data_IF_647761814620
#
_entry.id   IF_647761814620
#
_cell.length_a   1.000
_cell.length_b   1.000
_cell.length_c   1.000
_cell.angle_alpha   90.00
_cell.angle_beta   90.00
_cell.angle_gamma   90.00
#
_symmetry.space_group_name_H-M   'P 1'
#
loop_
_entity.id
_entity.type
_entity.pdbx_description
1 polymer ?
#
# COMPACT_ATOMS: atom_id res chain seq x y z
N UNK A 1 -12.89 -25.23 4.61
CA UNK A 1 -12.21 -24.21 5.40
C UNK A 1 -12.49 -23.00 5.81
N UNK A 2 -12.65 -22.34 6.92
CA UNK A 2 -12.70 -21.08 7.54
C UNK A 2 -12.00 -20.00 7.41
N UNK A 3 -11.31 -19.60 6.10
CA UNK A 3 -10.60 -18.83 5.80
C UNK A 3 -10.85 -17.62 6.74
N UNK A 4 -9.34 -17.78 7.60
CA UNK A 4 -9.07 -16.28 8.30
C UNK A 4 -9.80 -15.12 7.77
N UNK A 5 -10.34 -14.23 8.04
CA UNK A 5 -10.69 -12.89 8.20
C UNK A 5 -9.42 -12.56 7.80
N UNK A 6 -8.94 -11.88 6.59
CA UNK A 6 -7.42 -10.77 6.37
C UNK A 6 -8.09 -9.50 7.04
N UNK A 7 -7.08 -8.81 7.74
CA UNK A 7 -7.63 -7.36 8.35
C UNK A 7 -7.37 -6.70 7.19
N UNK A 8 -8.17 -5.38 6.72
CA UNK A 8 -7.02 -4.38 5.95
C UNK A 8 -5.56 -4.02 6.18
N UNK A 9 -5.33 -3.68 7.38
CA UNK A 9 -3.80 -4.03 7.47
C UNK A 9 -3.10 -5.05 7.10
N UNK A 10 -3.44 -6.16 6.97
CA UNK A 10 -2.58 -7.56 6.64
C UNK A 10 -2.65 -7.41 4.99
N UNK A 11 -3.70 -7.48 4.29
CA UNK A 11 -3.94 -7.12 3.07
C UNK A 11 -3.23 -6.27 2.48
N UNK A 12 -3.30 -4.81 3.26
CA UNK A 12 -2.46 -3.63 2.69
C UNK A 12 -0.82 -4.21 2.55
N UNK A 13 -0.51 -4.57 3.69
CA UNK A 13 1.52 -5.31 4.35
C UNK A 13 1.59 -5.92 2.75
N UNK A 14 0.82 -7.10 2.95
CA UNK A 14 0.89 -8.35 1.34
C UNK A 14 0.91 -7.46 0.04
N UNK A 15 0.15 -6.70 -0.28
CA UNK A 15 -0.02 -5.82 -1.79
C UNK A 15 0.97 -5.16 -1.85
N UNK A 16 1.67 -4.39 -0.45
CA UNK A 16 2.72 -3.50 -1.21
C UNK A 16 3.89 -4.09 -1.22
N UNK A 17 4.45 -5.25 -0.50
CA UNK A 17 5.55 -6.63 -0.77
C UNK A 17 5.27 -7.17 -1.92
N UNK A 18 4.41 -7.38 -2.15
CA UNK A 18 4.22 -8.03 -3.33
C UNK A 18 4.24 -7.34 -4.98
N UNK A 19 3.67 -6.32 -4.73
CA UNK A 19 3.92 -5.37 -5.63
C UNK A 19 4.87 -4.61 -6.17
N UNK A 20 5.71 -4.58 -4.99
CA UNK A 20 7.26 -3.75 -4.90
C UNK A 20 8.06 -5.36 -5.83
N UNK A 21 7.85 -6.14 -5.12
CA UNK A 21 8.71 -7.47 -5.84
C UNK A 21 8.26 -7.80 -7.46
N UNK A 22 6.86 -7.58 -7.55
CA UNK A 22 6.93 -7.95 -8.94
C UNK A 22 7.28 -6.71 -9.95
N UNK A 23 7.51 -5.17 -9.77
CA UNK A 23 7.82 -4.49 -10.06
C UNK A 23 9.33 -4.09 -10.51
N UNK A 24 9.83 -4.73 -8.99
CA UNK A 24 11.20 -4.32 -8.96
C UNK A 24 11.87 -5.64 -9.27
N UNK A 25 11.82 -6.82 -9.15
CA UNK A 25 12.49 -8.16 -9.02
C UNK A 25 13.01 -8.08 -7.38
N UNK A 26 13.30 -9.17 -6.93
CA UNK A 26 13.62 -9.51 -5.54
C UNK A 26 14.86 -8.66 -5.31
N UNK A 27 15.99 -8.71 -5.75
CA UNK A 27 17.12 -8.30 -5.65
C UNK A 27 16.97 -6.69 -5.02
N UNK A 28 16.25 -5.96 -6.32
CA UNK A 28 15.96 -4.62 -6.10
C UNK A 28 15.13 -3.92 -5.14
N UNK A 29 14.09 -4.83 -4.35
CA UNK A 29 13.14 -4.69 -4.14
C UNK A 29 13.58 -4.69 -2.20
N UNK A 30 14.52 -5.77 -2.23
CA UNK A 30 15.36 -6.24 -0.89
C UNK A 30 16.06 -5.00 -0.97
N UNK A 31 16.58 -4.03 -1.70
CA UNK A 31 17.72 -3.10 -1.50
C UNK A 31 16.41 -1.83 -0.91
N UNK A 32 15.78 -1.95 -1.43
CA UNK A 32 14.45 -1.02 -1.58
C UNK A 32 13.66 -1.14 0.20
N UNK A 33 13.25 -1.96 0.76
CA UNK A 33 12.72 -2.43 2.10
C UNK A 33 13.96 -1.75 3.41
N UNK A 34 15.16 -2.27 2.45
CA UNK A 34 16.12 -2.22 3.50
C UNK A 34 16.82 -0.62 3.75
N UNK A 35 16.50 0.07 2.55
CA UNK A 35 16.31 2.07 2.90
C UNK A 35 15.24 2.27 3.50
N UNK A 36 14.05 1.75 3.34
CA UNK A 36 13.19 2.48 3.54
C UNK A 36 13.31 1.87 5.27
N UNK A 37 13.36 0.64 6.05
CA UNK A 37 13.55 0.66 7.32
C UNK A 37 14.77 1.66 7.70
N UNK A 38 16.47 1.44 7.28
CA UNK A 38 17.26 2.13 7.42
C UNK A 38 16.65 4.31 7.52
N UNK A 39 16.71 4.52 6.42
CA UNK A 39 17.03 5.72 6.13
C UNK A 39 15.48 6.43 6.38
N UNK A 40 14.21 5.81 6.60
CA UNK A 40 12.90 6.36 6.85
C UNK A 40 12.13 5.96 8.05
N UNK A 41 13.19 4.59 8.77
CA UNK A 41 11.97 4.15 9.96
C UNK A 41 11.01 3.44 9.76
N UNK A 42 10.75 3.05 8.46
CA UNK A 42 9.70 2.82 8.08
C UNK A 42 9.99 1.06 7.87
N UNK A 43 8.78 -0.05 7.93
CA UNK A 43 8.84 -1.29 8.00
C UNK A 43 7.64 -1.51 6.78
N UNK A 44 7.41 -2.49 6.12
CA UNK A 44 6.55 -2.90 5.62
C UNK A 44 4.87 -2.53 6.61
N UNK A 45 5.41 -3.61 7.23
CA UNK A 45 4.36 -3.59 8.55
C UNK A 45 3.81 -2.11 9.36
N UNK A 46 4.44 -1.18 9.30
CA UNK A 46 4.44 -0.04 9.61
C UNK A 46 3.55 0.82 9.09
N UNK A 47 3.26 0.62 7.69
CA UNK A 47 2.32 1.46 6.36
C UNK A 47 1.31 1.73 6.78
N UNK A 48 0.30 0.81 7.47
CA UNK A 48 -0.83 0.86 7.52
C UNK A 48 -1.45 2.04 8.34
N UNK A 49 -0.40 2.14 9.20
CA UNK A 49 -0.06 3.01 10.08
C UNK A 49 0.22 4.89 9.88
N UNK A 50 1.21 4.40 9.20
CA UNK A 50 1.78 5.75 8.49
C UNK A 50 2.14 5.86 7.20
N UNK A 51 1.24 5.89 6.60
CA UNK A 51 1.08 5.73 5.15
C UNK A 51 1.43 6.86 3.80
N UNK A 52 1.37 8.19 4.96
CA UNK A 52 2.14 9.34 4.85
C UNK A 52 4.04 9.17 4.63
N UNK A 53 4.21 8.42 5.31
CA UNK A 53 6.05 7.89 5.81
C UNK A 53 6.30 6.84 4.35
N UNK A 54 5.50 6.36 3.81
CA UNK A 54 5.16 5.63 2.61
C UNK A 54 5.49 6.05 1.60
N UNK A 55 4.78 7.53 1.41
CA UNK A 55 4.43 8.06 0.44
C UNK A 55 5.35 8.82 0.39
N UNK A 56 6.11 9.83 1.26
CA UNK A 56 7.17 11.09 1.45
C UNK A 56 8.53 9.76 0.91
N UNK A 57 8.36 8.67 1.59
CA UNK A 57 9.81 7.87 1.18
C UNK A 57 10.16 7.40 -0.43
N UNK A 58 8.78 7.16 -0.75
CA UNK A 58 8.93 6.92 -2.11
C UNK A 58 8.64 8.31 -3.23
N UNK A 59 8.43 9.08 -2.56
CA UNK A 59 8.89 10.48 -3.65
C UNK A 59 10.13 10.97 -3.30
N UNK A 60 10.82 10.48 -2.29
CA UNK A 60 12.15 10.83 -2.16
C UNK A 60 12.69 10.43 -2.71
N UNK A 61 12.97 8.66 -2.87
CA UNK A 61 13.64 7.66 -3.65
C UNK A 61 13.49 7.63 -4.97
N UNK A 62 12.11 7.36 -5.57
CA UNK A 62 11.83 7.64 -6.93
C UNK A 62 11.47 8.93 -7.47
N UNK A 63 11.37 10.03 -6.75
CA UNK A 63 10.80 11.48 -7.52
C UNK A 63 9.44 11.16 -7.94
N UNK A 64 9.35 11.80 -9.30
CA UNK A 64 8.51 11.87 -10.18
C UNK A 64 7.65 10.12 -10.50
N UNK A 65 8.79 9.51 -10.59
CA UNK A 65 8.22 8.51 -10.86
C UNK A 65 7.91 7.40 -9.50
N UNK A 66 7.67 7.40 -8.49
CA UNK A 66 6.84 6.96 -7.19
C UNK A 66 5.82 6.63 -7.56
N UNK A 67 5.19 7.77 -8.29
CA UNK A 67 3.22 7.27 -8.41
C UNK A 67 3.18 6.28 -9.32
N UNK A 68 3.75 5.80 -9.90
CA UNK A 68 3.70 4.24 -10.91
C UNK A 68 3.67 3.41 -9.63
N UNK A 69 4.74 3.24 -8.59
CA UNK A 69 4.56 2.02 -7.70
C UNK A 69 3.03 2.42 -6.85
N UNK A 70 3.00 3.56 -6.52
CA UNK A 70 2.04 4.00 -5.70
C UNK A 70 0.69 3.11 -6.24
N UNK A 71 0.39 3.72 -8.05
CA UNK A 71 -0.88 3.57 -8.03
C UNK A 71 -1.01 2.28 -8.31
N UNK A 72 0.04 1.36 -8.73
CA UNK A 72 -0.12 -0.31 -8.68
C UNK A 72 -0.40 -0.93 -7.21
N UNK A 73 0.00 -0.41 -6.34
CA UNK A 73 -0.43 -0.71 -5.38
C UNK A 73 -2.05 -0.32 -4.96
N UNK A 74 -1.98 0.59 -4.86
CA UNK A 74 -3.72 1.41 -4.70
C UNK A 74 -4.33 0.44 -5.77
N UNK A 75 -4.85 0.13 -7.01
CA UNK A 75 -5.30 -0.78 -7.88
C UNK A 75 -5.38 -2.15 -7.70
N UNK A 76 -4.04 -2.06 -7.01
CA UNK A 76 -4.40 -4.61 -6.37
C UNK A 76 -4.72 -4.30 -5.01
N UNK A 77 -4.80 -3.31 -4.11
CA UNK A 77 -5.62 -3.71 -3.02
C UNK A 77 -6.90 -3.19 -3.09
N UNK A 78 -7.43 -2.19 -3.76
CA UNK A 78 -8.56 -2.35 -4.36
C UNK A 78 -9.15 -3.25 -5.07
N UNK A 79 -8.74 -3.71 -5.76
CA UNK A 79 -8.88 -5.26 -6.36
C UNK A 79 -8.95 -6.82 -5.32
N UNK A 80 -8.14 -6.62 -4.25
CA UNK A 80 -8.35 -7.63 -3.24
C UNK A 80 -9.34 -7.11 -1.81
N UNK A 81 -9.66 -6.48 -1.97
CA UNK A 81 -10.95 -6.00 -0.66
C UNK A 81 -11.76 -6.13 -2.01
N UNK A 82 -12.05 -6.12 -3.22
CA UNK A 82 -13.33 -6.00 -3.87
C UNK A 82 -14.21 -4.72 -4.01
N UNK A 83 -13.44 -3.37 -3.67
CA UNK A 83 -13.67 -2.14 -4.29
C UNK A 83 -13.66 -1.62 -5.61
N UNK A 84 -14.18 -0.53 -5.36
CA UNK A 84 -14.52 0.10 -7.31
C UNK A 84 -13.22 1.09 -6.59
N UNK A 85 -11.97 0.40 -7.76
CA UNK A 85 -11.20 1.78 -7.79
C UNK A 85 -11.22 2.84 -8.71
N UNK A 86 -11.26 4.05 -8.40
CA UNK A 86 -12.02 5.02 -9.14
C UNK A 86 -10.79 6.12 -9.54
N UNK A 87 -9.77 6.78 -10.28
CA UNK A 87 -8.71 7.64 -10.02
C UNK A 87 -9.43 9.13 -10.15
N UNK A 88 -9.23 9.48 -9.31
CA UNK A 88 -9.46 11.15 -8.97
C UNK A 88 -8.45 12.22 -8.83
N UNK A 89 -8.85 13.19 -9.82
CA UNK A 89 -7.10 14.36 -9.42
C UNK A 89 -7.08 14.58 -8.48
N UNK A 90 -5.92 14.70 -7.75
CA UNK A 90 -5.35 15.39 -6.97
C UNK A 90 -5.05 14.48 -5.78
N UNK A 91 -5.76 13.34 -5.80
CA UNK A 91 -5.26 11.90 -4.40
C UNK A 91 -4.44 11.41 -4.73
N UNK A 92 -3.66 11.31 -3.97
CA UNK A 92 -2.33 10.28 -3.62
C UNK A 92 -2.47 9.29 -2.83
N UNK A 93 -1.59 8.64 -2.55
CA UNK A 93 -1.56 7.22 -1.86
C UNK A 93 -2.32 7.04 -0.52
N UNK A 94 -2.04 8.41 -0.04
CA UNK A 94 -2.46 8.38 1.35
C UNK A 94 -4.11 8.46 1.30
N UNK A 95 -4.66 9.53 0.57
CA UNK A 95 -6.09 9.40 0.52
C UNK A 95 -6.74 8.10 0.24
N UNK A 96 -5.98 7.50 -0.96
CA UNK A 96 -6.95 6.48 -1.23
C UNK A 96 -6.79 4.88 0.04
N UNK A 97 -5.56 5.11 0.24
CA UNK A 97 -5.36 3.94 1.75
C UNK A 97 -6.35 4.40 2.44
N UNK A 98 -6.51 5.91 2.83
CA UNK A 98 -7.76 6.09 4.19
C UNK A 98 -9.43 5.99 3.33
N UNK A 99 -9.46 6.23 2.27
CA UNK A 99 -10.77 5.59 1.45
C UNK A 99 -10.84 4.30 2.14
N UNK A 100 -9.99 3.40 0.86
CA UNK A 100 -9.83 2.20 1.50
C UNK A 100 -9.98 1.12 2.55
N UNK A 101 -9.57 1.44 3.42
CA UNK A 101 -9.80 1.66 4.97
C UNK A 101 -11.23 1.85 5.98
N UNK A 102 -11.27 2.72 5.48
CA UNK A 102 -13.03 3.06 5.76
C UNK A 102 -14.09 2.51 5.28
N UNK A 103 -13.94 1.91 3.62
CA UNK A 103 -15.06 1.47 2.90
C UNK A 103 -14.93 -0.12 3.28
N UNK A 104 -13.74 -0.65 3.18
CA UNK A 104 -13.66 -2.20 4.06
C UNK A 104 -13.98 -2.16 5.16
N UNK A 105 -13.80 -1.52 6.39
CA UNK A 105 -14.60 -1.30 7.70
C UNK A 105 -15.81 -0.97 7.99
N UNK A 106 -16.35 -0.44 6.82
CA UNK A 106 -17.41 -0.33 6.72
C UNK A 106 -18.89 -1.35 6.61
N UNK A 107 -18.13 -2.14 5.24
CA UNK A 107 -18.85 -3.42 5.05
C UNK A 107 -18.71 -4.62 6.01
N UNK A 108 -17.21 -4.59 6.55
CA UNK A 108 -17.53 -5.52 7.47
C UNK A 108 -17.94 -5.31 8.98
N UNK A 109 -18.67 -3.91 9.26
CA UNK A 109 -19.17 -3.67 10.45
C UNK A 109 -20.61 -4.36 10.64
N UNK A 110 -21.14 -4.33 9.20
CA UNK A 110 -22.70 -4.60 9.61
C UNK A 110 -23.00 -5.99 9.27
N UNK A 111 -22.27 -7.04 9.41
CA UNK A 111 -22.10 -8.44 9.14
C UNK A 111 -21.41 -8.80 10.57
#
# INVERSE_FOLDING_TARGET
MLGLKSSFNSVLVEVVGEVINRLLGEPVASILLYHLEKDFSLRIEDIPEKPERFEYAMKDLFRESAHIIEEKIIEELYRRLDLNYRRVEGQGFVEYIKEAKKLYEGLHREN
#
